data_IF_339829820333
#
_entry.id   IF_339829820333
#
_cell.length_a   1.000
_cell.length_b   1.000
_cell.length_c   1.000
_cell.angle_alpha   90.00
_cell.angle_beta   90.00
_cell.angle_gamma   90.00
#
_symmetry.space_group_name_H-M   'P 1'
#
loop_
_entity.id
_entity.type
_entity.pdbx_description
1 polymer ?
#
# COMPACT_ATOMS: atom_id res chain seq x y z
N UNK A 1 -39.58 -1.47 4.75
CA UNK A 1 -38.08 -0.89 5.20
C UNK A 1 -37.35 -1.99 4.92
N UNK A 2 -36.23 -1.87 3.53
CA UNK A 2 -35.52 -3.30 3.43
C UNK A 2 -34.66 -3.37 4.37
N UNK A 3 -34.31 -4.78 5.34
CA UNK A 3 -33.33 -5.18 5.94
C UNK A 3 -32.36 -5.16 5.56
N UNK A 4 -31.02 -4.90 6.31
CA UNK A 4 -30.08 -5.02 5.81
C UNK A 4 -29.32 -6.55 5.57
N UNK A 5 -28.83 -7.32 4.21
CA UNK A 5 -28.37 -8.30 4.71
C UNK A 5 -26.99 -8.61 5.43
N UNK A 6 -27.08 -8.76 6.92
CA UNK A 6 -25.93 -8.87 7.51
C UNK A 6 -25.62 -10.31 7.55
N UNK A 7 -27.01 -11.42 7.29
CA UNK A 7 -25.91 -12.43 7.32
C UNK A 7 -25.11 -13.14 6.03
N UNK A 8 -25.16 -12.12 5.02
CA UNK A 8 -24.09 -12.31 4.29
C UNK A 8 -22.50 -12.46 4.37
N UNK A 9 -22.29 -11.52 5.76
CA UNK A 9 -21.20 -10.74 6.82
C UNK A 9 -20.84 -11.57 7.89
N UNK A 10 -19.31 -12.49 7.91
CA UNK A 10 -19.32 -13.36 9.43
C UNK A 10 -18.81 -12.48 10.23
N UNK A 11 -18.31 -11.89 11.44
CA UNK A 11 -17.45 -11.43 12.12
C UNK A 11 -16.06 -11.87 11.95
N UNK A 12 -15.40 -11.21 12.38
CA UNK A 12 -13.79 -11.64 12.23
C UNK A 12 -13.31 -12.07 13.84
N UNK A 13 -12.59 -13.44 13.18
CA UNK A 13 -12.26 -13.92 14.49
C UNK A 13 -11.53 -13.18 16.00
N UNK A 14 -11.84 -13.88 17.28
CA UNK A 14 -10.79 -13.12 18.15
C UNK A 14 -9.41 -13.81 17.77
N UNK A 15 -8.07 -12.30 17.84
CA UNK A 15 -6.54 -12.82 17.84
C UNK A 15 -6.18 -13.00 19.63
N UNK A 16 -6.21 -14.04 19.68
CA UNK A 16 -5.41 -14.54 20.77
C UNK A 16 -3.80 -14.16 20.89
N UNK A 17 -3.72 -12.77 22.09
CA UNK A 17 -2.22 -12.27 22.23
C UNK A 17 -2.13 -11.51 23.29
N UNK A 18 -2.62 -12.64 24.31
CA UNK A 18 -2.17 -12.39 25.70
C UNK A 18 -1.78 -11.57 26.20
N UNK A 19 0.05 -11.38 25.51
CA UNK A 19 1.24 -10.73 26.13
C UNK A 19 1.53 -9.46 25.11
N UNK A 20 0.33 -8.95 24.88
CA UNK A 20 0.39 -8.02 23.45
C UNK A 20 1.04 -6.54 24.24
N UNK A 21 2.65 -6.35 23.65
CA UNK A 21 3.05 -5.18 24.24
C UNK A 21 2.54 -3.87 23.50
N UNK A 22 2.11 -3.76 22.52
CA UNK A 22 1.78 -2.76 21.41
C UNK A 22 1.24 -1.40 22.42
N UNK A 23 0.08 -2.37 23.32
CA UNK A 23 -0.44 -1.14 24.01
C UNK A 23 0.13 0.12 24.82
N UNK A 24 0.68 -0.43 25.42
CA UNK A 24 1.85 0.29 26.23
C UNK A 24 3.10 0.84 25.54
N UNK A 25 3.20 0.80 24.35
CA UNK A 25 5.12 1.32 23.68
C UNK A 25 4.55 2.59 23.16
N UNK A 26 5.05 3.41 23.02
CA UNK A 26 4.94 5.38 22.29
C UNK A 26 5.91 4.57 21.26
N UNK A 27 5.57 5.30 19.93
CA UNK A 27 6.72 5.28 18.92
C UNK A 27 7.47 6.28 18.83
N UNK A 28 8.76 5.92 19.32
CA UNK A 28 9.61 6.46 19.10
C UNK A 28 10.56 6.85 17.81
N UNK A 29 10.71 6.09 17.07
CA UNK A 29 11.59 6.09 15.85
C UNK A 29 10.44 6.13 14.42
N UNK A 30 11.30 6.31 13.69
CA UNK A 30 10.56 6.07 12.42
C UNK A 30 10.78 5.10 11.89
N UNK A 31 9.91 4.10 11.35
CA UNK A 31 10.16 3.16 10.50
C UNK A 31 11.17 3.22 9.35
N UNK A 32 11.38 1.93 8.54
CA UNK A 32 11.68 2.14 7.38
C UNK A 32 10.63 2.35 6.76
N UNK A 33 10.42 3.17 5.60
CA UNK A 33 9.12 3.46 4.62
C UNK A 33 9.60 2.91 3.04
N UNK A 34 8.32 2.10 2.44
CA UNK A 34 8.59 1.33 1.68
C UNK A 34 7.03 1.88 0.63
N UNK A 35 7.59 2.81 -0.54
CA UNK A 35 6.18 3.29 -1.01
C UNK A 35 5.58 2.06 -2.18
N UNK A 36 4.86 2.23 -2.29
CA UNK A 36 4.23 1.12 -3.77
C UNK A 36 3.41 1.88 -4.35
N UNK A 37 3.49 3.72 -4.82
CA UNK A 37 2.50 4.01 -5.26
C UNK A 37 2.70 3.94 -6.63
N UNK A 38 3.71 3.90 -7.17
CA UNK A 38 4.59 2.79 -8.59
C UNK A 38 3.52 1.41 -9.18
N UNK A 39 3.45 0.70 -7.97
CA UNK A 39 2.78 -0.42 -8.39
C UNK A 39 1.22 -0.50 -8.33
N UNK A 40 0.69 -0.52 -6.67
CA UNK A 40 -0.60 -0.89 -5.83
C UNK A 40 -1.60 0.42 -6.13
N UNK A 41 -0.86 1.64 -5.97
CA UNK A 41 -1.52 2.87 -6.10
C UNK A 41 -1.63 3.03 -7.65
N UNK A 42 -1.04 3.18 -8.47
CA UNK A 42 -0.87 2.57 -9.96
C UNK A 42 -1.84 1.79 -10.43
N UNK A 43 -2.34 0.31 -10.47
CA UNK A 43 -3.32 -0.40 -10.53
C UNK A 43 -4.67 0.34 -9.86
N UNK A 44 -4.87 0.70 -8.93
CA UNK A 44 -6.16 1.47 -8.52
C UNK A 44 -6.63 2.28 -9.32
N UNK A 45 -5.82 3.18 -10.16
CA UNK A 45 -6.10 4.25 -10.93
C UNK A 45 -7.12 3.35 -11.95
N UNK A 46 -8.52 4.25 -12.58
CA UNK A 46 -9.35 3.82 -13.66
C UNK A 46 -8.51 4.32 -14.88
N UNK A 47 -7.53 5.47 -14.35
CA UNK A 47 -6.50 5.58 -16.04
C UNK A 47 -5.20 5.34 -15.32
N UNK A 48 -4.66 4.40 -15.94
CA UNK A 48 -2.88 4.87 -15.02
C UNK A 48 -1.77 5.38 -15.50
N UNK A 49 -0.91 5.65 -14.85
CA UNK A 49 0.08 5.90 -15.22
C UNK A 49 1.00 5.65 -15.93
N UNK A 50 1.00 6.88 -16.93
CA UNK A 50 1.52 7.02 -18.36
C UNK A 50 3.49 6.93 -17.52
N UNK A 51 4.22 6.74 -18.54
CA UNK A 51 5.95 7.11 -17.89
C UNK A 51 6.03 8.34 -17.77
N UNK A 52 5.58 9.48 -17.80
CA UNK A 52 5.96 11.05 -17.55
C UNK A 52 5.40 11.17 -16.10
N UNK A 53 4.45 10.18 -15.71
CA UNK A 53 3.65 10.44 -14.40
C UNK A 53 4.05 9.27 -13.30
N UNK A 54 4.85 8.77 -14.02
CA UNK A 54 5.54 7.08 -13.09
C UNK A 54 6.94 8.35 -12.60
N UNK A 55 7.57 8.89 -13.77
CA UNK A 55 8.74 9.23 -13.62
C UNK A 55 8.70 10.34 -12.38
N UNK A 56 8.08 11.13 -12.46
CA UNK A 56 7.46 12.48 -11.80
C UNK A 56 7.30 11.66 -10.21
N UNK A 57 6.18 11.13 -10.14
CA UNK A 57 6.19 9.94 -8.84
C UNK A 57 7.38 9.72 -8.19
N UNK A 58 8.35 8.71 -8.88
CA UNK A 58 9.81 8.37 -8.91
C UNK A 58 10.56 9.33 -7.82
N UNK A 59 10.39 10.57 -8.62
CA UNK A 59 11.60 11.64 -8.62
C UNK A 59 11.12 12.27 -7.30
N UNK A 60 9.83 12.16 -7.16
CA UNK A 60 9.18 13.16 -5.94
C UNK A 60 9.70 12.09 -4.42
N UNK A 61 9.55 10.61 -4.49
CA UNK A 61 9.58 9.49 -3.33
C UNK A 61 10.49 10.23 -3.26
N UNK A 62 11.76 10.09 -4.14
CA UNK A 62 13.35 9.83 -3.86
C UNK A 62 13.78 11.29 -3.22
N UNK A 63 12.91 12.46 -3.54
CA UNK A 63 12.98 13.76 -3.42
C UNK A 63 13.03 14.06 -1.61
N UNK A 64 11.98 12.94 -1.24
CA UNK A 64 11.25 13.01 0.14
C UNK A 64 12.01 12.00 0.93
N UNK A 65 12.84 11.25 0.29
CA UNK A 65 13.75 10.63 1.10
C UNK A 65 13.49 9.43 1.29
N UNK A 66 12.51 8.65 0.49
CA UNK A 66 12.24 7.28 0.35
C UNK A 66 13.47 6.53 0.09
N UNK A 67 13.69 5.14 0.90
CA UNK A 67 14.79 4.59 0.47
C UNK A 67 14.70 3.10 -0.19
N UNK A 68 13.01 2.64 -0.26
CA UNK A 68 12.74 1.67 -0.25
C UNK A 68 11.39 1.87 -1.27
N UNK A 69 11.21 1.98 -2.70
CA UNK A 69 10.10 2.30 -3.83
C UNK A 69 9.69 0.96 -4.27
N UNK A 70 8.62 0.65 -4.70
CA UNK A 70 8.34 -0.31 -5.16
C UNK A 70 7.80 0.39 -6.73
N UNK A 71 8.60 -0.34 -7.76
CA UNK A 71 8.60 0.21 -9.20
C UNK A 71 7.71 -0.18 -10.16
N UNK A 72 7.48 -1.21 -9.97
CA UNK A 72 6.44 -2.21 -10.72
C UNK A 72 6.23 -3.85 -10.53
N UNK A 73 5.56 -4.36 -11.65
CA UNK A 73 6.00 -6.08 -11.66
C UNK A 73 6.18 -6.51 -13.12
N UNK A 74 7.69 -6.49 -13.22
CA UNK A 74 7.95 -6.27 -14.61
C UNK A 74 7.54 -8.12 -15.45
N UNK A 75 7.13 -9.09 -14.52
CA UNK A 75 7.03 -10.59 -14.98
C UNK A 75 5.39 -10.39 -15.52
N UNK A 76 4.42 -9.21 -15.42
CA UNK A 76 3.41 -9.03 -16.12
C UNK A 76 2.82 -8.14 -16.76
N UNK A 77 4.01 -6.89 -16.66
CA UNK A 77 3.83 -5.79 -17.73
C UNK A 77 4.67 -5.67 -18.56
N UNK A 78 4.52 -4.92 -19.52
CA UNK A 78 5.47 -4.93 -20.76
C UNK A 78 5.83 -3.72 -20.64
N UNK A 79 4.82 -2.39 -20.16
CA UNK A 79 5.16 -1.12 -19.73
C UNK A 79 6.07 -0.89 -18.55
N UNK A 80 6.18 -2.02 -17.37
CA UNK A 80 7.07 -2.21 -16.53
C UNK A 80 8.50 -2.53 -16.86
N UNK A 81 8.85 -2.73 -18.23
CA UNK A 81 10.10 -3.52 -18.60
C UNK A 81 11.08 -2.29 -19.87
N UNK A 82 10.53 -0.98 -20.15
CA UNK A 82 11.18 -0.26 -21.12
C UNK A 82 10.87 0.96 -21.33
#
# INVERSE_FOLDING_TARGET
>A
MTSMPIHKYRPFPTIDLPDRRWPAQVTDRAPLWCSVDLRDGNQALVEPMGPDRKRRMFELLVRLGFKEIEVGFPAASETDFG
#
